data_IF_100155424566
#
_entry.id   IF_100155424566
#
_cell.length_a   1.000
_cell.length_b   1.000
_cell.length_c   1.000
_cell.angle_alpha   90.00
_cell.angle_beta   90.00
_cell.angle_gamma   90.00
#
_symmetry.space_group_name_H-M   'P 1'
#
loop_
_entity.id
_entity.type
_entity.pdbx_description
1 polymer ?
#
# COMPACT_ATOMS: atom_id res chain seq x y z
N UNK A 1 -8.18 6.88 4.16
CA UNK A 1 -6.78 5.80 3.80
C UNK A 1 -5.89 6.36 4.98
N UNK A 2 -5.64 5.29 5.69
CA UNK A 2 -4.34 5.40 7.02
C UNK A 2 -3.54 5.56 6.13
N UNK A 3 -2.64 6.26 6.71
CA UNK A 3 -1.69 6.64 6.19
C UNK A 3 -0.35 5.48 7.01
N UNK A 4 0.11 4.87 5.75
CA UNK A 4 1.49 3.98 6.26
C UNK A 4 2.32 4.54 6.56
N UNK A 5 1.89 4.35 8.11
CA UNK A 5 3.86 4.83 8.72
C UNK A 5 4.75 4.22 8.14
N UNK A 6 5.67 5.08 7.60
CA UNK A 6 6.97 4.61 7.06
C UNK A 6 7.85 4.20 7.77
N UNK A 7 8.07 2.74 8.22
CA UNK A 7 8.53 1.75 8.68
C UNK A 7 9.96 2.31 8.51
N UNK A 8 10.83 3.17 9.65
CA UNK A 8 12.19 3.80 9.06
C UNK A 8 12.44 2.31 9.20
N UNK A 9 13.82 2.40 8.17
CA UNK A 9 14.41 1.18 7.28
C UNK A 9 15.74 0.63 8.42
N UNK A 10 15.45 -0.71 8.84
CA UNK A 10 16.05 -1.33 9.84
C UNK A 10 17.68 -0.79 9.86
N UNK A 11 18.25 -0.75 8.55
CA UNK A 11 19.51 -0.12 7.84
C UNK A 11 19.72 0.98 8.75
N UNK A 12 19.18 1.61 9.50
CA UNK A 12 19.11 2.89 9.99
C UNK A 12 18.77 2.79 11.82
N UNK A 13 18.70 1.46 11.86
CA UNK A 13 18.84 1.30 12.92
C UNK A 13 19.74 0.44 13.87
N UNK A 14 20.76 0.13 13.35
CA UNK A 14 21.77 -0.95 13.18
C UNK A 14 23.24 -0.65 12.54
N UNK A 15 23.61 0.95 12.40
CA UNK A 15 24.37 0.97 11.66
C UNK A 15 25.89 0.29 12.00
N UNK A 16 26.15 -0.11 12.83
CA UNK A 16 27.16 -1.03 13.62
C UNK A 16 27.40 -2.51 12.55
N UNK A 17 25.71 -3.05 13.01
CA UNK A 17 25.73 -4.46 11.80
C UNK A 17 25.81 -4.26 10.31
N UNK A 18 25.45 -3.03 10.05
CA UNK A 18 25.86 -2.90 8.50
C UNK A 18 27.48 -2.21 8.21
N UNK A 19 27.96 -1.63 8.87
CA UNK A 19 29.48 -1.55 8.98
C UNK A 19 30.15 -2.67 9.28
N UNK A 20 29.77 -3.58 9.53
CA UNK A 20 30.67 -4.86 9.74
C UNK A 20 30.14 -6.14 8.90
N UNK A 21 29.09 -5.81 8.17
CA UNK A 21 28.64 -6.63 6.86
C UNK A 21 29.39 -6.60 6.04
N UNK A 22 29.46 -4.98 5.57
CA UNK A 22 30.58 -4.31 4.33
C UNK A 22 31.97 -4.59 4.94
N UNK A 23 32.31 -4.66 5.84
CA UNK A 23 34.07 -4.97 6.17
C UNK A 23 34.49 -6.43 6.32
N UNK A 24 33.35 -7.03 6.33
CA UNK A 24 33.69 -8.57 6.25
C UNK A 24 33.67 -8.53 4.97
N UNK A 25 32.26 -8.64 4.07
CA UNK A 25 32.51 -8.34 2.82
C UNK A 25 33.73 -7.88 1.57
N UNK A 26 34.26 -6.78 2.53
CA UNK A 26 35.61 -6.60 1.76
C UNK A 26 36.87 -7.16 1.99
N UNK A 27 36.40 -7.64 3.04
CA UNK A 27 37.75 -8.75 3.78
C UNK A 27 37.56 -9.61 2.76
N UNK A 28 36.35 -10.60 2.25
CA UNK A 28 36.11 -11.57 1.82
C UNK A 28 36.95 -11.34 0.25
N UNK A 29 36.55 -10.46 -0.41
CA UNK A 29 37.17 -9.43 -1.75
C UNK A 29 38.65 -9.83 -1.93
N UNK A 30 39.28 -9.00 -0.70
CA UNK A 30 40.59 -8.69 -0.87
C UNK A 30 41.62 -10.57 -1.00
N UNK A 31 41.08 -11.34 0.32
CA UNK A 31 41.10 -12.46 0.35
C UNK A 31 40.88 -13.97 -0.81
N UNK A 32 40.39 -12.94 -2.28
CA UNK A 32 40.12 -13.67 -3.01
C UNK A 32 38.58 -14.58 -3.37
N UNK A 33 37.82 -14.72 -2.01
CA UNK A 33 36.78 -15.44 -1.78
C UNK A 33 35.32 -15.15 -2.73
N UNK A 34 35.79 -14.06 -3.46
CA UNK A 34 35.01 -13.22 -4.30
C UNK A 34 33.40 -14.07 -5.05
N UNK A 35 33.66 -15.02 -5.42
CA UNK A 35 32.86 -16.20 -5.92
C UNK A 35 31.70 -16.54 -4.49
N UNK A 36 32.13 -16.48 -3.37
CA UNK A 36 30.77 -17.13 -2.68
C UNK A 36 30.80 -15.88 -2.54
N UNK A 37 30.69 -14.80 -1.91
CA UNK A 37 30.17 -13.25 -1.89
C UNK A 37 29.15 -13.11 -3.20
N UNK A 38 29.76 -13.32 -4.41
CA UNK A 38 28.80 -13.15 -5.40
C UNK A 38 27.42 -13.93 -5.30
N UNK A 39 27.26 -15.63 -5.22
CA UNK A 39 26.62 -16.53 -5.40
C UNK A 39 25.43 -16.01 -4.01
N UNK A 40 26.18 -15.83 -2.72
CA UNK A 40 25.45 -15.32 -1.67
C UNK A 40 24.68 -13.90 -2.14
N UNK A 41 24.98 -13.40 -3.05
CA UNK A 41 24.42 -11.79 -3.13
C UNK A 41 23.56 -12.13 -4.25
N UNK A 42 23.54 -13.10 -5.24
CA UNK A 42 22.71 -13.57 -6.45
C UNK A 42 21.42 -14.17 -5.60
N UNK A 43 21.95 -15.00 -4.50
CA UNK A 43 20.32 -16.12 -3.99
C UNK A 43 19.67 -14.85 -2.88
N UNK A 44 20.44 -14.35 -2.24
CA UNK A 44 19.52 -13.10 -1.51
C UNK A 44 18.98 -12.12 -2.44
N UNK A 45 19.66 -11.35 -3.59
CA UNK A 45 18.90 -10.82 -4.45
C UNK A 45 17.74 -12.10 -5.01
N UNK A 46 17.67 -12.41 -5.20
CA UNK A 46 16.78 -13.97 -5.79
C UNK A 46 15.69 -14.10 -4.97
N UNK A 47 16.09 -14.42 -3.83
CA UNK A 47 15.23 -14.35 -2.51
C UNK A 47 14.04 -13.41 -2.51
N UNK A 48 14.85 -12.24 -2.34
CA UNK A 48 14.16 -10.90 -2.34
C UNK A 48 13.02 -10.39 -3.22
N UNK A 49 13.82 -10.42 -4.42
CA UNK A 49 12.71 -10.53 -5.68
C UNK A 49 11.60 -11.66 -5.71
N UNK A 50 11.86 -12.79 -5.27
CA UNK A 50 10.45 -13.77 -4.87
C UNK A 50 9.51 -13.16 -3.90
N UNK A 51 10.18 -12.67 -2.82
CA UNK A 51 9.22 -12.47 -1.84
C UNK A 51 8.85 -11.30 -1.98
N UNK A 52 9.03 -10.21 -2.55
CA UNK A 52 8.41 -9.10 -3.32
C UNK A 52 7.34 -9.60 -4.16
N UNK A 53 7.39 -10.18 -5.10
CA UNK A 53 6.86 -10.95 -6.40
C UNK A 53 5.57 -11.44 -5.47
N UNK A 54 5.96 -11.98 -4.72
CA UNK A 54 4.51 -13.28 -4.13
C UNK A 54 3.90 -11.67 -3.20
N UNK A 55 4.50 -10.81 -2.62
CA UNK A 55 3.42 -9.55 -1.88
C UNK A 55 2.45 -8.96 -3.11
N UNK A 56 3.24 -8.89 -4.50
CA UNK A 56 2.49 -8.10 -5.05
C UNK A 56 1.28 -9.05 -5.78
N UNK A 57 1.94 -10.41 -6.17
CA UNK A 57 0.57 -11.52 -6.82
C UNK A 57 -0.64 -11.30 -5.37
N UNK A 58 -0.01 -11.70 -4.33
CA UNK A 58 -1.47 -11.48 -3.16
C UNK A 58 -2.28 -10.35 -3.32
N UNK A 59 -1.48 -9.10 -3.62
CA UNK A 59 -2.63 -7.70 -3.47
C UNK A 59 -3.66 -7.93 -4.81
N UNK A 60 -2.81 -8.50 -6.16
CA UNK A 60 -3.42 -8.11 -7.26
C UNK A 60 -5.01 -9.78 -7.24
N UNK A 61 -4.19 -10.42 -6.60
CA UNK A 61 -5.67 -11.66 -6.39
C UNK A 61 -6.68 -11.35 -5.59
N UNK A 62 -6.41 -10.23 -4.61
CA UNK A 62 -7.56 -9.66 -4.09
C UNK A 62 -8.29 -8.87 -4.82
N UNK A 63 -7.91 -8.10 -5.59
CA UNK A 63 -8.94 -6.94 -6.78
C UNK A 63 -9.08 -7.77 -7.40
N UNK A 64 -8.65 -9.16 -8.17
CA UNK A 64 -9.69 -9.69 -9.34
C UNK A 64 -10.79 -10.43 -8.00
N UNK A 65 -10.24 -11.32 -7.00
CA UNK A 65 -11.29 -11.99 -6.67
C UNK A 65 -12.49 -11.09 -6.02
N UNK A 66 -12.19 -10.04 -5.93
CA UNK A 66 -13.42 -8.88 -5.57
C UNK A 66 -14.08 -8.53 -7.09
N UNK A 67 -13.73 -8.01 -7.98
CA UNK A 67 -14.17 -7.89 -9.05
C UNK A 67 -14.62 -9.13 -9.47
N UNK A 68 -14.62 -10.30 -9.30
CA UNK A 68 -15.29 -11.52 -9.89
C UNK A 68 -16.57 -11.34 -9.09
N UNK A 69 -16.38 -11.35 -7.69
CA UNK A 69 -17.58 -11.41 -6.64
C UNK A 69 -18.77 -10.37 -7.54
N UNK A 70 -18.05 -9.30 -7.42
CA UNK A 70 -19.30 -8.24 -8.18
C UNK A 70 -20.09 -8.27 -9.63
N UNK A 71 -19.13 -9.00 -10.04
CA UNK A 71 -19.18 -9.73 -11.66
C UNK A 71 -20.77 -10.80 -11.25
N UNK A 72 -20.62 -12.10 -10.41
CA UNK A 72 -21.40 -12.34 -10.25
C UNK A 72 -22.40 -11.99 -9.28
N UNK A 73 -22.28 -10.95 -8.43
CA UNK A 73 -23.87 -10.71 -8.32
C UNK A 73 -24.60 -9.72 -9.20
N UNK A 74 -23.80 -9.43 -10.08
CA UNK A 74 -24.71 -8.49 -11.26
C UNK A 74 -25.26 -9.37 -12.06
N UNK A 75 -24.55 -10.50 -12.74
CA UNK A 75 -25.22 -11.65 -13.11
C UNK A 75 -25.99 -12.04 -12.93
N UNK A 76 -26.09 -12.48 -11.50
CA UNK A 76 -27.44 -13.06 -10.33
C UNK A 76 -28.67 -12.01 -10.35
N UNK A 77 -28.41 -11.06 -10.82
CA UNK A 77 -29.18 -10.04 -10.58
C UNK A 77 -29.31 -9.36 -9.17
N UNK A 78 -28.80 -8.89 -8.96
CA UNK A 78 -28.47 -7.97 -7.29
C UNK A 78 -29.37 -6.96 -7.36
N UNK A 79 -30.27 -7.25 -6.32
CA UNK A 79 -31.56 -6.23 -6.39
C UNK A 79 -30.77 -4.20 -6.18
N UNK A 80 -29.55 -4.66 -5.32
CA UNK A 80 -28.77 -3.41 -5.46
C UNK A 80 -27.91 -2.67 -6.47
N UNK A 81 -28.08 -2.89 -7.65
CA UNK A 81 -28.53 -2.17 -9.48
C UNK A 81 -26.58 -1.96 -9.31
N UNK A 82 -26.29 -1.29 -9.99
CA UNK A 82 -24.93 -1.26 -10.47
C UNK A 82 -23.98 -0.60 -9.60
N UNK A 83 -24.05 -0.64 -8.54
CA UNK A 83 -23.43 0.35 -7.40
C UNK A 83 -23.26 -0.83 -6.45
N UNK A 84 -23.82 -2.00 -6.41
CA UNK A 84 -23.75 -3.09 -5.75
C UNK A 84 -23.19 -2.94 -4.14
N UNK A 85 -21.75 -2.88 -3.43
CA UNK A 85 -21.30 -3.06 -2.52
C UNK A 85 -21.25 -1.46 -2.03
N UNK A 86 -20.72 -1.10 -3.55
CA UNK A 86 -20.63 0.79 -3.31
C UNK A 86 -21.38 2.18 -3.86
N UNK A 87 -22.78 1.99 -2.55
CA UNK A 87 -23.33 3.19 -3.04
C UNK A 87 -23.30 4.79 -3.37
N UNK A 88 -23.27 5.30 -4.05
CA UNK A 88 -23.20 6.44 -4.28
C UNK A 88 -23.28 7.34 -3.11
N UNK A 89 -22.15 8.28 -2.98
CA UNK A 89 -21.99 8.58 -1.39
C UNK A 89 -23.52 9.83 -1.48
N UNK A 90 -24.02 9.46 -0.44
CA UNK A 90 -25.14 9.81 -0.53
C UNK A 90 -24.91 11.36 0.08
N UNK A 91 -26.04 12.87 -0.10
CA UNK A 91 -25.78 13.54 0.15
C UNK A 91 -25.75 14.32 2.06
N UNK A 92 -24.86 14.95 2.04
CA UNK A 92 -24.70 15.44 3.43
C UNK A 92 -23.69 16.16 3.86
N UNK A 93 -23.44 16.71 5.47
CA UNK A 93 -22.25 16.91 5.60
C UNK A 93 -20.97 16.34 5.88
N UNK A 94 -19.72 16.00 5.19
CA UNK A 94 -18.59 15.73 4.81
C UNK A 94 -17.16 16.96 5.45
N UNK A 95 -16.21 16.43 6.29
CA UNK A 95 -14.89 16.71 6.04
C UNK A 95 -14.43 17.84 4.65
N UNK A 96 -14.19 18.72 4.20
CA UNK A 96 -13.79 19.55 3.61
C UNK A 96 -12.21 18.89 3.13
N UNK A 97 -11.80 18.24 2.03
CA UNK A 97 -10.49 17.58 1.28
C UNK A 97 -9.67 19.17 1.98
N UNK A 98 -10.20 19.91 1.40
CA UNK A 98 -9.13 21.25 1.52
C UNK A 98 -8.74 22.07 2.76
N UNK A 99 -9.82 21.68 3.70
CA UNK A 99 -9.32 22.04 5.25
C UNK A 99 -10.45 21.20 5.96
N UNK A 100 -9.43 20.01 6.66
CA UNK A 100 -9.64 19.57 7.73
C UNK A 100 -10.85 19.71 8.67
N UNK A 101 -10.76 21.04 8.92
CA UNK A 101 -11.30 21.53 10.45
C UNK A 101 -13.08 22.40 10.05
N UNK A 102 -13.34 21.81 8.28
CA UNK A 102 -14.69 22.67 8.36
C UNK A 102 -15.39 21.33 7.77
N UNK A 103 -16.58 21.31 7.74
CA UNK A 103 -17.28 20.31 6.92
C UNK A 103 -18.12 21.20 5.92
N UNK A 104 -18.21 20.46 4.75
CA UNK A 104 -18.55 20.92 3.18
C UNK A 104 -19.87 20.20 3.42
N UNK A 105 -21.19 20.89 2.60
CA UNK A 105 -22.19 19.50 2.24
C UNK A 105 -21.75 19.07 0.51
N UNK A 106 -22.19 17.68 0.97
CA UNK A 106 -21.96 17.46 -0.80
C UNK A 106 -23.35 17.00 -0.98
N UNK A 107 -23.84 17.76 -2.58
CA UNK A 107 -25.04 17.09 -2.71
C UNK A 107 -25.44 15.77 -3.91
N UNK A 108 -24.70 15.35 -3.89
CA UNK A 108 -24.72 13.68 -4.20
C UNK A 108 -23.90 13.60 -5.61
N UNK A 109 -23.00 14.40 -5.64
CA UNK A 109 -22.79 15.04 -7.54
C UNK A 109 -21.30 15.76 -7.37
N UNK A 110 -21.19 16.58 -6.54
CA UNK A 110 -20.64 18.00 -6.34
C UNK A 110 -20.37 18.22 -5.07
N UNK A 111 -19.30 19.19 -4.42
CA UNK A 111 -19.03 19.44 -3.29
C UNK A 111 -19.53 21.36 -3.62
N UNK A 112 -20.27 21.40 -2.39
CA UNK A 112 -21.75 22.72 -3.22
C UNK A 112 -20.59 23.67 -2.56
N UNK A 113 -21.02 25.01 -2.39
CA UNK A 113 -20.40 26.65 -1.55
C UNK A 113 -20.84 26.52 -0.06
N UNK A 114 -21.45 25.37 0.29
CA UNK A 114 -22.04 25.71 1.49
C UNK A 114 -21.11 24.74 3.09
N UNK A 115 -20.72 25.71 3.98
CA UNK A 115 -19.79 24.69 4.83
C UNK A 115 -20.09 25.37 6.27
N UNK A 116 -19.47 24.38 6.93
CA UNK A 116 -20.00 24.62 8.43
C UNK A 116 -18.61 24.61 9.45
N UNK A 117 -18.78 24.96 11.02
CA UNK A 117 -17.81 24.38 11.41
C UNK A 117 -17.60 23.11 12.13
N UNK A 118 -16.46 22.50 11.93
CA UNK A 118 -16.88 21.22 12.30
C UNK A 118 -16.37 21.14 14.02
N UNK A 119 -18.19 21.71 14.24
CA UNK A 119 -17.72 21.95 16.33
C UNK A 119 -17.58 23.42 16.67
N UNK A 120 -18.32 23.81 17.19
CA UNK A 120 -18.85 24.49 18.64
C UNK A 120 -19.56 23.53 19.38
#
# INVERSE_FOLDING_TARGET
MLYQQARRPFWQRHPVVAACAVAATAWLLLNGAHVLVAVIGIAWLALAIRRRRRAIALRDAGLRARAEYEHLLSLRGDPRGIYGRYPPVQQGWYPDPRNRCRLRYFDGAMWTGYTASAGQ
#
